data_IF_105361693379
#
_entry.id   IF_105361693379
#
_cell.length_a   1.000
_cell.length_b   1.000
_cell.length_c   1.000
_cell.angle_alpha   90.00
_cell.angle_beta   90.00
_cell.angle_gamma   90.00
#
_symmetry.space_group_name_H-M   'P 1'
#
loop_
_entity.id
_entity.type
_entity.pdbx_description
1 polymer ?
#
# COMPACT_ATOMS: atom_id res chain seq x y z
N UNK A 1 -22.19 -1.32 11.17
CA UNK A 1 -21.29 -1.99 11.44
C UNK A 1 -19.72 -0.83 10.09
N UNK A 2 -18.87 -0.38 11.27
CA UNK A 2 -17.86 -0.01 10.56
C UNK A 2 -17.40 -1.00 9.96
N UNK A 3 -16.93 -1.24 8.32
CA UNK A 3 -15.56 -2.11 7.63
C UNK A 3 -15.13 -2.31 8.36
N UNK A 4 -14.13 -3.85 8.03
CA UNK A 4 -13.29 -4.33 9.06
C UNK A 4 -11.97 -3.10 8.38
N UNK A 5 -11.48 -2.77 9.69
CA UNK A 5 -10.44 -1.81 9.25
C UNK A 5 -9.03 -2.54 8.35
N UNK A 6 -8.99 -3.51 8.66
CA UNK A 6 -8.01 -4.21 7.59
C UNK A 6 -8.49 -3.99 6.33
N UNK A 7 -9.62 -4.55 5.73
CA UNK A 7 -10.31 -4.37 4.50
C UNK A 7 -10.17 -2.57 4.31
N UNK A 8 -10.66 -1.70 4.72
CA UNK A 8 -10.37 -0.55 4.25
C UNK A 8 -8.73 0.15 3.90
N UNK A 9 -7.82 -0.82 5.03
CA UNK A 9 -6.35 -0.61 4.53
C UNK A 9 -6.24 -1.22 3.41
N UNK A 10 -6.55 -2.36 3.22
CA UNK A 10 -6.03 -2.93 2.34
C UNK A 10 -6.75 -2.49 0.70
N UNK A 11 -8.19 -2.20 0.38
CA UNK A 11 -8.31 -1.60 -0.44
C UNK A 11 -7.66 0.08 -0.79
N UNK A 12 -7.39 0.44 0.30
CA UNK A 12 -6.41 1.71 0.07
C UNK A 12 -5.32 1.51 -0.40
N UNK A 13 -4.12 0.09 -0.13
CA UNK A 13 -3.12 0.37 -0.44
C UNK A 13 -3.30 -0.35 -2.19
N UNK A 14 -4.59 -1.48 -2.38
CA UNK A 14 -4.43 -1.65 -3.46
C UNK A 14 -4.71 -0.35 -4.85
N UNK A 15 -5.92 0.73 -4.38
CA UNK A 15 -5.95 1.94 -4.91
C UNK A 15 -4.73 2.51 -5.25
N UNK A 16 -3.89 2.82 -3.74
CA UNK A 16 -2.37 3.36 -4.14
C UNK A 16 -1.87 3.25 -4.72
N UNK A 17 -1.72 1.53 -5.36
CA UNK A 17 -1.01 0.96 -5.87
C UNK A 17 -1.05 1.04 -7.45
N UNK A 18 -2.75 1.22 -7.68
CA UNK A 18 -3.01 1.32 -9.04
C UNK A 18 -3.20 2.98 -9.38
N UNK A 19 -2.85 3.68 -8.37
CA UNK A 19 -2.65 5.26 -8.90
C UNK A 19 -1.60 5.42 -9.54
N UNK A 20 -1.75 6.63 -10.28
CA UNK A 20 -0.43 7.20 -10.87
C UNK A 20 0.46 7.32 -10.12
N UNK A 21 0.29 8.08 -8.56
CA UNK A 21 1.48 7.99 -7.67
C UNK A 21 2.28 6.57 -7.57
N UNK A 22 1.37 5.47 -7.44
CA UNK A 22 1.82 4.45 -6.73
C UNK A 22 2.96 3.57 -7.47
N UNK A 23 2.34 3.92 -8.94
CA UNK A 23 3.55 3.72 -10.08
C UNK A 23 4.36 4.29 -10.61
N UNK A 24 4.49 6.16 -10.45
CA UNK A 24 5.62 6.54 -10.27
C UNK A 24 6.70 6.05 -9.28
N UNK A 25 6.03 5.88 -8.47
CA UNK A 25 6.96 5.09 -7.24
C UNK A 25 7.13 3.78 -7.34
N UNK A 26 6.75 3.14 -7.97
CA UNK A 26 7.33 1.59 -7.98
C UNK A 26 8.68 1.59 -9.34
N UNK A 27 8.37 3.04 -10.56
CA UNK A 27 9.69 3.00 -11.36
C UNK A 27 10.76 3.40 -10.80
N UNK A 28 10.88 3.97 -9.63
CA UNK A 28 11.52 4.23 -8.27
C UNK A 28 12.30 3.72 -7.55
N UNK A 29 11.71 1.98 -7.32
CA UNK A 29 12.58 1.23 -6.07
C UNK A 29 13.30 0.22 -6.92
N UNK A 30 13.97 -0.19 -6.31
CA UNK A 30 15.05 -0.99 -6.76
C UNK A 30 14.44 -2.81 -6.19
N UNK A 31 13.08 -2.55 -5.16
CA UNK A 31 12.71 -4.17 -4.92
C UNK A 31 11.03 -3.30 -4.72
N UNK A 32 10.46 -4.80 -4.74
CA UNK A 32 9.10 -4.95 -4.21
C UNK A 32 9.02 -4.69 -3.06
N UNK A 33 9.85 -5.11 -1.85
CA UNK A 33 9.98 -4.73 -0.62
C UNK A 33 10.08 -3.15 -0.29
N UNK A 34 11.08 -2.24 -0.70
CA UNK A 34 11.29 -0.83 -1.00
C UNK A 34 9.72 -0.15 -1.21
N UNK A 35 9.48 -0.70 -2.37
CA UNK A 35 7.52 -0.22 -2.90
C UNK A 35 7.07 -0.68 -1.85
N UNK A 36 6.84 -1.48 -0.94
CA UNK A 36 6.07 -1.83 -0.20
C UNK A 36 6.03 -0.63 0.90
N UNK A 37 7.05 -1.14 1.56
CA UNK A 37 7.43 0.09 2.61
C UNK A 37 6.81 1.37 2.02
N UNK A 38 7.06 1.95 1.28
CA UNK A 38 6.41 3.48 0.73
C UNK A 38 4.74 3.23 0.71
N UNK A 39 4.05 2.40 0.08
CA UNK A 39 2.81 2.49 0.13
C UNK A 39 2.43 1.97 2.15
N UNK A 40 3.06 1.61 2.80
CA UNK A 40 3.04 1.04 4.06
C UNK A 40 2.61 2.47 4.94
N UNK A 41 4.20 3.68 4.54
CA UNK A 41 3.86 5.07 5.02
C UNK A 41 3.08 5.43 4.82
N UNK A 42 2.61 5.70 3.26
CA UNK A 42 1.45 6.64 2.39
C UNK A 42 0.27 6.56 3.49
N UNK A 43 0.16 4.95 3.56
CA UNK A 43 -1.18 4.33 4.73
C UNK A 43 -1.37 5.30 5.89
N UNK A 44 0.16 4.90 6.51
CA UNK A 44 0.06 5.27 7.94
C UNK A 44 0.22 6.63 8.17
N UNK A 45 0.74 7.62 7.39
CA UNK A 45 0.76 8.86 7.98
C UNK A 45 -0.85 9.57 7.51
N UNK A 46 -1.56 8.98 6.32
CA UNK A 46 -2.79 9.46 6.20
C UNK A 46 -4.05 9.03 7.30
N UNK A 47 -3.49 7.67 7.88
CA UNK A 47 -4.30 7.61 8.79
C UNK A 47 -3.88 7.60 10.28
N UNK A 48 -3.01 8.33 10.35
CA UNK A 48 -2.16 8.63 11.42
C UNK A 48 -2.65 9.83 12.20
N UNK A 49 -3.45 10.86 10.97
CA UNK A 49 -4.30 12.37 11.27
C UNK A 49 -5.55 11.86 11.78
N UNK A 50 -6.20 10.81 11.80
CA UNK A 50 -7.15 10.30 11.76
C UNK A 50 -7.38 9.18 13.18
N UNK A 51 -6.34 8.78 13.77
CA UNK A 51 -6.78 7.84 15.22
C UNK A 51 -5.35 7.31 15.38
N UNK A 52 -4.87 8.14 16.24
CA UNK A 52 -3.07 7.35 16.31
C UNK A 52 -2.96 6.45 17.57
N UNK A 53 -4.10 5.66 17.80
CA UNK A 53 -4.32 4.43 18.85
C UNK A 53 -4.58 3.17 18.45
N UNK A 54 -3.87 2.31 17.77
CA UNK A 54 -3.92 1.02 17.09
C UNK A 54 -3.70 0.68 16.04
N UNK A 55 -3.22 1.36 14.99
CA UNK A 55 -3.04 1.36 13.76
C UNK A 55 -2.28 0.06 12.96
N UNK A 56 -0.99 -0.15 13.84
CA UNK A 56 0.42 -0.68 13.27
C UNK A 56 0.05 -1.77 12.96
N UNK A 57 -0.83 -3.14 13.94
CA UNK A 57 -1.40 -4.11 13.62
C UNK A 57 -2.21 -4.43 11.97
N UNK A 58 -3.73 -3.14 12.35
CA UNK A 58 -4.61 -3.20 11.14
C UNK A 58 -3.77 -2.84 9.86
N UNK A 59 -2.67 -1.94 10.00
CA UNK A 59 -1.66 -1.62 8.41
C UNK A 59 -1.23 -2.77 8.01
N UNK A 60 -0.56 -3.32 8.60
CA UNK A 60 0.15 -4.69 8.62
C UNK A 60 -0.62 -5.65 7.96
N UNK A 61 -1.73 -6.13 8.56
CA UNK A 61 -2.76 -7.03 7.76
C UNK A 61 -3.29 -6.12 6.83
N UNK A 62 -3.84 -5.85 6.93
CA UNK A 62 -4.35 -4.94 5.58
C UNK A 62 -3.16 -4.71 4.16
N UNK A 63 -2.13 -4.25 4.41
CA UNK A 63 -1.01 -3.96 3.02
C UNK A 63 -0.68 -5.48 3.06
N UNK A 64 -0.71 -6.79 4.05
CA UNK A 64 0.14 -8.06 3.87
C UNK A 64 -1.29 -8.78 3.12
N UNK A 65 -2.54 -8.02 3.16
CA UNK A 65 -3.64 -8.85 2.01
C UNK A 65 -3.80 -8.18 0.87
N UNK A 66 -3.31 -6.88 1.02
CA UNK A 66 -2.96 -6.06 -0.91
C UNK A 66 -1.60 -6.75 -1.39
N UNK A 67 -0.53 -7.23 -0.96
CA UNK A 67 0.68 -7.88 -1.31
C UNK A 67 0.41 -8.05 -2.71
N UNK A 68 -0.46 -9.08 -3.22
CA UNK A 68 -0.28 -9.43 -4.22
C UNK A 68 -1.38 -8.56 -5.84
N UNK A 69 -1.91 -7.25 -5.29
CA UNK A 69 -2.26 -6.38 -6.29
C UNK A 69 -1.34 -5.79 -6.10
N UNK A 70 -0.51 -5.46 -5.18
CA UNK A 70 0.46 -4.06 -5.22
C UNK A 70 1.40 -4.71 -6.10
N UNK A 71 2.13 -6.14 -6.08
CA UNK A 71 3.05 -7.13 -6.44
C UNK A 71 2.76 -7.04 -8.31
N UNK A 72 1.45 -7.39 -8.58
CA UNK A 72 0.93 -6.81 -10.25
C UNK A 72 1.19 -5.43 -10.47
N UNK A 73 0.75 -4.38 -9.94
CA UNK A 73 0.97 -3.20 -9.98
C UNK A 73 2.17 -2.45 -10.14
N UNK A 74 3.60 -3.03 -9.38
CA UNK A 74 4.72 -3.01 -9.31
C UNK A 74 5.42 -3.32 -10.55
N UNK A 75 4.73 -4.86 -10.76
CA UNK A 75 5.39 -5.50 -11.63
C UNK A 75 5.29 -4.90 -13.02
N UNK A 76 4.11 -4.35 -13.70
CA UNK A 76 3.28 -4.13 -14.31
C UNK A 76 4.15 -2.56 -14.88
N UNK A 77 4.90 -1.79 -13.72
CA UNK A 77 5.71 -0.50 -13.80
C UNK A 77 6.69 -0.70 -14.47
N UNK A 78 7.18 -1.99 -14.28
CA UNK A 78 9.11 -1.96 -14.71
C UNK A 78 9.39 -1.94 -16.07
N UNK A 79 10.76 -1.60 -16.57
CA UNK A 79 10.91 -1.74 -17.79
C UNK A 79 10.78 -2.76 -18.67
N UNK A 80 9.91 -3.25 -19.53
CA UNK A 80 10.04 -4.31 -20.64
C UNK A 80 11.44 -3.94 -20.72
N UNK A 81 12.50 -5.17 -20.60
CA UNK A 81 13.53 -5.38 -21.51
C UNK A 81 13.56 -5.53 -22.87
#
# INVERSE_FOLDING_TARGET
MRPDRVDAIRQAAEALAADPTGQDIAKHCNSFDEYLIFLTWNIYEALGELGPDTMVAEIQAGVNEAKSVCRTEYEACLPKG
#
